data_IF_680477932106
#
_entry.id   IF_680477932106
#
_cell.length_a   1.000
_cell.length_b   1.000
_cell.length_c   1.000
_cell.angle_alpha   90.00
_cell.angle_beta   90.00
_cell.angle_gamma   90.00
#
_symmetry.space_group_name_H-M   'P 1'
#
loop_
_entity.id
_entity.type
_entity.pdbx_description
1 polymer ?
#
# COMPACT_ATOMS: atom_id res chain seq x y z
N UNK A 1 -30.68 -40.74 7.89
CA UNK A 1 -29.91 -39.42 8.41
C UNK A 1 -28.69 -39.85 8.11
N UNK A 2 -27.65 -39.34 7.02
CA UNK A 2 -26.24 -39.05 6.74
C UNK A 2 -26.00 -37.72 7.35
N UNK A 3 -25.03 -37.33 8.32
CA UNK A 3 -24.29 -36.18 9.02
C UNK A 3 -23.31 -35.79 7.72
N UNK A 4 -23.20 -34.24 7.59
CA UNK A 4 -22.03 -34.47 6.73
C UNK A 4 -20.87 -34.09 7.12
N UNK A 5 -20.10 -34.50 7.07
CA UNK A 5 -18.66 -33.98 8.00
C UNK A 5 -17.91 -33.19 7.58
N UNK A 6 -18.22 -32.00 8.46
CA UNK A 6 -17.38 -31.19 8.54
C UNK A 6 -16.07 -31.06 7.53
N UNK A 7 -15.80 -30.12 6.55
CA UNK A 7 -14.20 -30.26 5.82
C UNK A 7 -13.70 -29.23 7.01
N UNK A 8 -12.65 -29.88 7.46
CA UNK A 8 -11.89 -28.84 8.03
C UNK A 8 -11.22 -27.54 7.20
N UNK A 9 -11.24 -26.28 7.94
CA UNK A 9 -10.91 -24.64 7.17
C UNK A 9 -9.71 -25.50 6.23
N UNK A 10 -9.19 -25.00 5.40
CA UNK A 10 -7.88 -25.05 4.88
C UNK A 10 -7.04 -23.89 5.70
N UNK A 11 -5.76 -24.36 5.71
CA UNK A 11 -4.78 -23.14 6.34
C UNK A 11 -4.98 -22.33 5.37
N UNK A 12 -4.95 -21.05 6.20
CA UNK A 12 -5.10 -19.55 5.44
C UNK A 12 -3.85 -19.71 4.57
N UNK A 13 -3.52 -19.01 3.19
CA UNK A 13 -2.40 -18.86 2.33
C UNK A 13 -1.37 -18.17 3.46
N UNK A 14 -0.60 -18.64 3.04
CA UNK A 14 0.82 -17.72 3.69
C UNK A 14 0.79 -16.65 2.86
N UNK A 15 0.18 -15.38 3.72
CA UNK A 15 -0.15 -13.89 3.62
C UNK A 15 1.50 -13.43 3.66
N UNK A 16 2.07 -13.08 2.51
CA UNK A 16 3.33 -12.13 2.54
C UNK A 16 3.02 -10.42 2.52
N UNK A 17 2.04 -10.19 2.21
CA UNK A 17 1.45 -8.62 2.67
C UNK A 17 1.61 -8.44 3.96
N UNK A 18 2.36 -6.92 4.01
CA UNK A 18 2.62 -7.10 5.91
C UNK A 18 1.44 -6.50 6.42
N UNK A 19 0.77 -5.21 6.04
CA UNK A 19 -0.49 -4.68 6.72
C UNK A 19 -1.68 -5.34 6.79
N UNK A 20 -2.25 -5.67 7.42
CA UNK A 20 -3.74 -6.49 7.47
C UNK A 20 -4.71 -5.10 8.07
N UNK A 21 -5.10 -4.53 6.74
CA UNK A 21 -6.28 -4.01 7.30
C UNK A 21 -7.23 -4.34 7.89
N UNK A 22 -8.10 -3.65 9.07
CA UNK A 22 -9.30 -3.42 9.69
C UNK A 22 -10.50 -3.71 8.61
N UNK A 23 -10.60 -4.69 8.54
CA UNK A 23 -11.87 -4.92 7.00
C UNK A 23 -13.39 -4.99 7.49
N UNK A 24 -13.56 -5.04 8.78
CA UNK A 24 -14.61 -5.22 9.32
C UNK A 24 -14.82 -3.50 9.80
N UNK A 25 -13.91 -2.93 10.11
CA UNK A 25 -14.14 -0.94 9.85
C UNK A 25 -14.15 -0.54 8.99
N UNK A 26 -13.53 -0.78 8.36
CA UNK A 26 -13.90 -0.57 6.65
C UNK A 26 -15.22 -0.84 6.20
N UNK A 27 -15.91 -2.03 5.91
CA UNK A 27 -17.01 -2.28 6.04
C UNK A 27 -18.44 -1.67 7.22
N UNK A 28 -17.66 -1.38 8.38
CA UNK A 28 -19.07 -0.94 8.75
C UNK A 28 -18.78 1.18 8.92
N UNK A 29 -17.67 1.33 8.68
CA UNK A 29 -17.71 2.63 8.18
C UNK A 29 -18.19 3.48 6.98
N UNK A 30 -18.30 2.69 5.82
CA UNK A 30 -18.52 3.02 4.71
C UNK A 30 -19.55 3.76 4.30
N UNK A 31 -19.45 4.55 3.59
CA UNK A 31 -20.61 5.69 3.50
C UNK A 31 -21.38 5.20 2.04
N UNK A 32 -23.08 5.05 2.07
CA UNK A 32 -23.84 4.98 1.50
C UNK A 32 -23.99 5.74 0.48
N UNK A 33 -24.20 5.47 -1.21
CA UNK A 33 -24.63 6.53 -2.13
C UNK A 33 -26.12 6.80 -2.27
N UNK A 34 -26.75 6.12 -1.75
CA UNK A 34 -27.80 6.40 -1.70
C UNK A 34 -29.06 5.47 -2.84
N UNK A 35 -28.24 4.52 -3.45
CA UNK A 35 -28.52 3.58 -4.71
C UNK A 35 -28.38 2.41 -4.67
N UNK A 36 -28.20 1.91 -3.24
CA UNK A 36 -27.22 0.56 -2.68
C UNK A 36 -25.81 0.26 -2.97
N UNK A 37 -25.06 1.38 -3.42
CA UNK A 37 -24.16 0.76 -3.20
C UNK A 37 -23.08 1.78 -1.90
N UNK A 38 -22.14 2.09 -1.68
CA UNK A 38 -21.21 2.24 -0.70
C UNK A 38 -19.88 2.56 -0.82
N UNK A 39 -19.31 3.54 -0.67
CA UNK A 39 -17.90 4.12 -0.72
C UNK A 39 -17.12 4.18 0.68
N UNK A 40 -15.79 4.08 0.71
CA UNK A 40 -15.16 4.30 1.90
C UNK A 40 -15.52 5.56 2.36
N UNK A 41 -14.86 5.34 3.73
CA UNK A 41 -15.19 6.70 4.77
C UNK A 41 -14.09 7.61 4.14
N UNK A 42 -14.39 8.95 3.97
CA UNK A 42 -13.49 10.04 3.57
C UNK A 42 -12.35 9.47 4.27
N UNK A 43 -11.62 9.33 5.31
CA UNK A 43 -10.88 9.21 6.07
C UNK A 43 -10.13 7.64 5.52
N UNK A 44 -10.58 6.49 5.09
CA UNK A 44 -9.85 5.18 4.89
C UNK A 44 -9.65 5.31 3.27
N UNK A 45 -10.37 6.39 1.98
CA UNK A 45 -10.17 6.36 1.23
C UNK A 45 -8.92 6.84 1.38
N UNK A 46 -7.98 8.01 1.72
CA UNK A 46 -6.96 8.43 2.00
C UNK A 46 -5.75 7.79 2.79
N UNK A 47 -6.66 6.61 3.36
CA UNK A 47 -5.49 5.53 4.27
C UNK A 47 -4.93 4.62 2.95
N UNK A 48 -6.40 4.64 2.52
CA UNK A 48 -6.32 2.90 1.45
C UNK A 48 -4.82 3.56 0.38
N UNK A 49 -5.38 4.87 0.00
CA UNK A 49 -5.03 4.84 -1.31
C UNK A 49 -2.85 5.30 -0.81
N UNK A 50 -2.76 5.21 0.30
CA UNK A 50 -1.69 5.22 0.99
C UNK A 50 -1.08 3.89 0.93
N UNK A 51 -1.90 3.33 1.38
CA UNK A 51 -1.87 1.61 1.59
C UNK A 51 -1.14 1.13 -0.15
N UNK A 52 -2.54 1.49 -1.40
CA UNK A 52 -1.58 1.14 -2.13
C UNK A 52 -0.20 1.39 -2.97
N UNK A 53 -0.08 2.78 -2.76
CA UNK A 53 1.03 3.41 -3.07
C UNK A 53 1.93 2.92 -2.17
N UNK A 54 2.11 2.88 -1.01
CA UNK A 54 3.60 2.72 -0.21
C UNK A 54 3.71 1.39 0.30
N UNK A 55 2.54 0.24 0.70
CA UNK A 55 2.57 -1.36 1.23
C UNK A 55 3.05 -2.08 0.29
N UNK A 56 3.10 -2.06 -1.28
CA UNK A 56 3.43 -2.91 -2.02
C UNK A 56 4.51 -2.44 -3.39
N UNK A 57 4.27 -1.41 -3.62
CA UNK A 57 5.01 -1.26 -4.13
C UNK A 57 6.44 -0.51 -4.91
N UNK A 58 6.87 -0.87 -6.43
CA UNK A 58 8.05 -0.64 -6.73
C UNK A 58 7.75 1.23 -7.09
N UNK A 59 6.60 1.59 -7.18
CA UNK A 59 6.03 3.00 -7.37
C UNK A 59 6.16 3.24 -8.79
N UNK A 60 5.64 2.06 -9.41
CA UNK A 60 5.53 2.14 -10.88
C UNK A 60 3.78 3.77 -11.18
N UNK A 61 3.75 4.21 -11.28
CA UNK A 61 2.89 5.48 -11.62
C UNK A 61 2.61 6.15 -10.58
N UNK A 62 3.63 5.81 -9.54
CA UNK A 62 2.95 6.65 -8.08
C UNK A 62 3.02 8.12 -8.02
N UNK A 63 3.86 8.91 -9.17
CA UNK A 63 3.34 10.72 -9.23
C UNK A 63 1.75 10.65 -9.04
N UNK A 64 0.96 9.86 -9.76
CA UNK A 64 -0.61 9.89 -10.19
C UNK A 64 -1.01 9.66 -8.86
N UNK A 65 -0.57 8.39 -8.87
CA UNK A 65 -1.36 8.00 -7.02
C UNK A 65 -0.84 9.00 -5.63
N UNK A 66 0.18 9.91 -5.88
CA UNK A 66 0.11 10.63 -4.85
C UNK A 66 -0.58 12.20 -4.79
N UNK A 67 -0.77 12.38 -6.45
CA UNK A 67 -1.52 13.06 -6.70
C UNK A 67 -2.91 12.72 -6.47
N UNK A 68 -3.65 11.91 -6.19
CA UNK A 68 -4.94 11.29 -5.83
C UNK A 68 -5.13 11.94 -4.07
N UNK A 69 -4.09 10.80 -3.69
CA UNK A 69 -3.92 11.75 -2.72
C UNK A 69 -3.70 13.03 -1.76
N UNK A 70 -2.91 13.60 -2.90
CA UNK A 70 -3.48 15.06 -2.68
C UNK A 70 -4.35 15.83 -2.57
N UNK A 71 -5.28 15.58 -3.30
CA UNK A 71 -6.62 15.90 -3.91
C UNK A 71 -7.61 15.04 -2.65
N UNK A 72 -7.59 13.94 -2.34
CA UNK A 72 -7.98 13.59 -0.96
C UNK A 72 -7.83 14.41 0.19
N UNK A 73 -6.85 14.81 0.02
CA UNK A 73 -6.20 15.74 1.17
C UNK A 73 -6.79 16.56 1.37
N UNK A 74 -6.76 17.70 0.36
CA UNK A 74 -7.32 18.48 0.37
C UNK A 74 -9.08 18.62 0.62
N UNK A 75 -9.64 17.61 0.38
CA UNK A 75 -10.77 17.89 0.25
C UNK A 75 -11.34 17.21 1.81
N UNK A 76 -10.62 16.21 2.02
CA UNK A 76 -10.94 15.34 3.42
C UNK A 76 -10.12 15.11 4.42
N UNK A 77 -9.12 16.13 4.32
CA UNK A 77 -8.26 15.77 4.98
C UNK A 77 -8.85 16.64 6.89
N UNK A 78 -8.06 15.76 8.20
CA UNK A 78 -8.63 16.29 9.07
C UNK A 78 -8.27 15.40 10.35
N UNK A 79 -8.72 15.37 11.29
CA UNK A 79 -8.12 14.85 12.83
C UNK A 79 -8.28 13.57 12.80
N UNK A 80 -9.52 13.18 12.54
CA UNK A 80 -9.45 11.75 12.46
C UNK A 80 -8.82 11.18 11.36
N UNK A 81 -8.10 11.40 11.02
CA UNK A 81 -6.88 10.49 9.52
C UNK A 81 -6.20 10.12 10.56
N UNK A 82 -5.71 10.74 11.49
CA UNK A 82 -4.30 9.88 12.31
C UNK A 82 -4.68 8.56 12.92
N UNK A 83 -6.03 8.55 14.14
CA UNK A 83 -6.79 7.83 14.36
C UNK A 83 -7.11 6.70 13.83
N UNK A 84 -7.70 6.78 12.19
CA UNK A 84 -8.28 6.17 11.31
C UNK A 84 -6.64 5.11 10.75
N UNK A 85 -5.78 5.87 10.35
CA UNK A 85 -4.44 5.53 10.20
C UNK A 85 -3.73 4.43 10.72
N UNK A 86 -4.13 4.71 12.32
CA UNK A 86 -3.29 3.86 13.40
C UNK A 86 -3.97 2.53 13.50
N UNK A 87 -5.17 2.36 13.22
CA UNK A 87 -6.29 1.65 13.50
C UNK A 87 -6.07 0.62 12.47
N UNK A 88 -5.89 1.12 11.13
CA UNK A 88 -5.34 -0.31 9.78
C UNK A 88 -4.03 -0.01 9.76
N UNK A 89 -3.19 0.21 11.04
CA UNK A 89 -1.78 -0.27 10.96
C UNK A 89 -0.77 0.43 9.93
N UNK A 90 -1.37 1.61 9.66
CA UNK A 90 -0.70 2.32 8.08
C UNK A 90 -0.55 3.72 8.29
N UNK A 91 -0.05 3.88 9.61
CA UNK A 91 0.08 5.14 10.24
C UNK A 91 1.73 6.03 9.27
N UNK A 92 2.22 5.01 9.10
CA UNK A 92 3.45 5.34 8.57
C UNK A 92 3.58 5.67 7.16
N UNK A 93 2.62 4.44 6.45
CA UNK A 93 2.62 4.97 5.23
C UNK A 93 1.72 6.11 4.37
N UNK A 94 0.33 6.54 5.78
CA UNK A 94 -0.34 7.44 5.56
C UNK A 94 0.69 8.95 6.03
N UNK A 95 1.35 9.06 6.64
CA UNK A 95 2.51 9.71 6.98
C UNK A 95 3.43 9.90 6.02
N UNK A 96 3.52 9.45 5.47
CA UNK A 96 4.66 9.23 4.22
C UNK A 96 4.40 10.21 3.51
N UNK A 97 2.99 9.30 3.01
CA UNK A 97 2.00 10.31 1.55
C UNK A 97 1.85 11.51 2.24
N UNK A 98 1.62 11.99 3.03
CA UNK A 98 1.23 13.69 3.73
C UNK A 98 2.70 14.50 2.96
N UNK A 99 3.61 13.67 4.07
CA UNK A 99 5.07 14.51 3.74
C UNK A 99 5.13 14.67 2.49
N UNK A 100 5.23 13.65 1.36
CA UNK A 100 5.81 13.86 -0.33
C UNK A 100 4.82 14.70 -0.99
N UNK A 101 3.14 14.94 -0.23
CA UNK A 101 2.21 15.84 -0.58
C UNK A 101 3.02 17.23 -0.51
N UNK A 102 2.89 17.34 0.57
CA UNK A 102 2.71 18.78 1.18
C UNK A 102 5.05 19.28 0.27
N UNK A 103 5.55 18.17 0.02
CA UNK A 103 6.50 18.19 -0.66
C UNK A 103 6.79 18.52 -1.99
N UNK A 104 6.10 17.94 -2.65
CA UNK A 104 5.79 17.97 -4.08
C UNK A 104 4.32 19.19 -4.37
N UNK A 105 3.23 19.43 -3.92
CA UNK A 105 2.16 19.69 -3.95
C UNK A 105 1.57 20.80 -3.31
N UNK A 106 2.80 20.85 -2.32
CA UNK A 106 2.40 22.19 -1.44
C UNK A 106 1.19 21.81 -0.16
N UNK A 107 0.70 20.61 -0.18
CA UNK A 107 -0.70 20.17 0.50
C UNK A 107 -0.49 20.39 1.88
N UNK A 108 -1.27 21.14 2.61
CA UNK A 108 -1.19 21.40 3.82
C UNK A 108 -1.98 19.65 4.49
N UNK A 109 -0.70 19.63 5.63
CA UNK A 109 -0.88 18.74 6.25
C UNK A 109 -1.02 18.80 7.84
N UNK A 110 -1.32 17.44 8.76
CA UNK A 110 -1.66 17.82 10.01
C UNK A 110 -0.14 17.43 10.57
N UNK A 111 0.30 17.87 11.64
CA UNK A 111 0.98 18.36 12.35
C UNK A 111 1.98 16.84 12.36
N UNK A 112 1.00 15.83 12.44
CA UNK A 112 1.22 13.63 13.28
C UNK A 112 2.08 13.45 11.64
N UNK A 113 1.71 14.18 10.98
CA UNK A 113 2.66 13.42 9.52
C UNK A 113 4.62 13.60 9.91
N UNK A 114 4.67 14.75 10.69
CA UNK A 114 6.02 14.83 10.88
C UNK A 114 6.73 15.51 10.23
N UNK A 115 8.38 15.89 10.54
CA UNK A 115 9.13 16.50 9.71
C UNK A 115 9.83 15.21 8.30
N UNK A 116 10.21 15.90 7.44
CA UNK A 116 10.40 15.10 6.78
C UNK A 116 11.72 14.19 6.31
N UNK A 117 11.58 13.20 6.14
CA UNK A 117 12.86 12.01 6.69
C UNK A 117 13.70 12.03 5.33
N UNK A 118 14.65 11.60 5.88
CA UNK A 118 15.59 11.26 4.88
C UNK A 118 15.43 9.98 4.04
N UNK A 119 15.03 9.31 4.19
CA UNK A 119 13.93 7.96 3.21
C UNK A 119 13.09 8.75 2.42
N UNK A 120 12.15 9.52 2.64
CA UNK A 120 11.36 10.09 1.64
C UNK A 120 12.18 10.77 0.44
N UNK A 121 13.01 11.03 0.36
CA UNK A 121 13.97 11.50 -0.04
C UNK A 121 14.03 10.22 -1.36
N UNK A 122 14.63 9.17 -0.87
CA UNK A 122 14.84 7.71 -2.20
C UNK A 122 13.32 7.76 -2.80
N UNK A 123 12.12 7.76 -2.22
CA UNK A 123 11.03 8.00 -2.27
C UNK A 123 10.57 9.32 -3.36
N UNK A 124 10.54 10.32 -2.97
CA UNK A 124 10.44 11.32 -4.11
C UNK A 124 11.65 11.23 -5.22
N UNK A 125 13.08 10.84 -4.99
CA UNK A 125 13.76 10.59 -6.65
C UNK A 125 13.13 9.11 -6.99
N UNK A 126 12.45 8.25 -6.58
CA UNK A 126 11.54 7.38 -7.37
C UNK A 126 10.38 7.45 -7.97
N UNK A 127 9.49 8.50 -7.64
CA UNK A 127 8.52 9.26 -8.07
C UNK A 127 8.45 10.02 -8.86
N UNK A 128 9.47 10.77 -9.03
CA UNK A 128 10.37 11.84 -10.27
C UNK A 128 11.10 11.23 -11.57
N UNK A 129 11.27 9.86 -11.06
CA UNK A 129 11.93 8.83 -12.06
C UNK A 129 11.41 8.75 -13.71
N UNK A 130 10.45 9.98 -13.90
CA UNK A 130 9.98 10.12 -15.48
C UNK A 130 10.65 11.91 -15.88
N UNK A 131 10.81 12.12 -16.94
CA UNK A 131 10.96 13.23 -17.92
C UNK A 131 9.21 13.39 -18.52
N UNK A 132 9.40 15.05 -18.96
CA UNK A 132 7.92 15.65 -19.30
C UNK A 132 7.30 14.97 -20.17
N UNK A 133 7.72 13.93 -20.15
CA UNK A 133 7.57 13.13 -22.10
C UNK A 133 7.01 11.18 -21.06
N UNK A 134 7.22 11.44 -19.88
CA UNK A 134 6.52 10.15 -18.92
C UNK A 134 7.30 9.37 -19.04
N UNK A 135 8.41 9.35 -20.28
CA UNK A 135 9.37 8.11 -20.37
C UNK A 135 10.57 8.19 -19.39
N UNK A 136 10.71 6.65 -18.75
CA UNK A 136 11.64 6.36 -17.53
C UNK A 136 12.77 6.70 -17.38
N UNK A 137 13.25 7.74 -16.77
CA UNK A 137 14.37 8.08 -16.33
C UNK A 137 15.09 6.92 -15.19
N UNK A 138 16.17 7.40 -14.57
CA UNK A 138 17.42 6.76 -13.37
C UNK A 138 16.92 5.38 -13.31
N UNK A 139 17.16 4.94 -14.26
CA UNK A 139 17.16 3.29 -14.34
C UNK A 139 17.45 2.55 -12.99
N UNK A 140 18.75 2.97 -12.49
CA UNK A 140 19.08 2.01 -10.95
C UNK A 140 18.38 2.26 -9.50
N UNK A 141 17.44 3.09 -9.85
CA UNK A 141 16.75 4.02 -8.61
C UNK A 141 15.56 3.05 -8.79
N UNK A 142 14.69 3.26 -10.14
CA UNK A 142 13.66 1.87 -10.08
C UNK A 142 14.31 0.50 -10.33
N UNK A 143 15.21 0.48 -10.75
CA UNK A 143 15.12 -1.55 -10.71
C UNK A 143 15.54 -1.40 -8.94
N UNK A 144 16.25 -0.61 -7.88
CA UNK A 144 16.19 -1.05 -6.36
C UNK A 144 14.94 -1.02 -6.25
N UNK A 145 14.13 -0.26 -6.56
CA UNK A 145 12.55 0.08 -5.78
C UNK A 145 11.75 -1.71 -6.72
N UNK A 146 12.18 -1.48 -7.23
CA UNK A 146 11.46 -2.90 -7.72
C UNK A 146 11.81 -4.25 -7.36
N UNK A 147 13.00 -4.89 -7.29
CA UNK A 147 13.92 -5.44 -5.87
C UNK A 147 12.77 -5.33 -4.72
N UNK A 148 13.15 -4.15 -4.50
CA UNK A 148 12.36 -4.10 -2.76
C UNK A 148 11.15 -4.38 -2.56
N UNK A 149 10.20 -3.88 -4.01
CA UNK A 149 8.88 -4.17 -4.03
C UNK A 149 8.90 -5.82 -3.99
N UNK A 150 9.73 -7.05 -4.71
CA UNK A 150 9.79 -8.54 -4.73
C UNK A 150 10.16 -8.87 -3.43
N UNK A 151 10.81 -7.90 -2.84
CA UNK A 151 11.10 -8.40 -1.33
C UNK A 151 10.30 -8.68 -0.55
N UNK A 152 9.04 -7.28 -0.13
CA UNK A 152 7.97 -7.39 0.21
C UNK A 152 6.91 -8.47 0.09
N UNK A 153 6.74 -8.92 -1.04
CA UNK A 153 5.76 -9.74 -1.66
C UNK A 153 6.14 -11.33 -1.14
N UNK A 154 7.46 -11.35 -2.02
CA UNK A 154 8.00 -12.39 -2.07
C UNK A 154 9.78 -12.79 -1.19
N UNK A 155 9.86 -12.47 0.08
CA UNK A 155 11.11 -12.46 0.89
C UNK A 155 12.09 -13.68 -0.49
N UNK A 156 13.18 -13.61 -0.35
CA UNK A 156 14.42 -14.54 -1.45
C UNK A 156 14.65 -15.90 -0.60
N UNK A 157 14.14 -15.69 0.37
CA UNK A 157 13.94 -17.08 1.30
C UNK A 157 12.71 -18.09 0.94
N UNK A 158 11.37 -17.48 0.89
CA UNK A 158 10.53 -17.28 0.52
C UNK A 158 10.31 -18.38 -0.91
N UNK A 159 11.30 -17.56 -2.26
CA UNK A 159 11.48 -17.91 -2.98
C UNK A 159 12.45 -19.12 -3.48
N UNK A 160 13.34 -19.37 -2.52
CA UNK A 160 14.57 -20.34 -2.65
C UNK A 160 13.94 -21.81 -1.88
N UNK A 161 12.81 -21.63 -1.18
CA UNK A 161 12.17 -22.77 -0.50
C UNK A 161 10.76 -22.82 -1.40
N UNK A 162 10.26 -21.87 -2.34
CA UNK A 162 9.49 -22.48 -3.52
C UNK A 162 10.65 -23.25 -4.51
N UNK A 163 11.79 -22.56 -5.02
CA UNK A 163 12.67 -23.38 -6.10
C UNK A 163 12.57 -24.51 -5.12
N UNK A 164 13.31 -24.92 -4.16
CA UNK A 164 13.93 -26.15 -4.00
C UNK A 164 12.58 -26.62 -3.87
N UNK A 165 11.30 -26.70 -3.12
CA UNK A 165 10.19 -27.35 -3.52
C UNK A 165 9.72 -27.90 -4.45
N UNK A 166 9.50 -26.63 -5.73
CA UNK A 166 9.19 -27.48 -7.28
C UNK A 166 10.30 -28.18 -7.80
N UNK A 167 11.90 -28.28 -7.77
CA UNK A 167 12.82 -28.96 -8.14
C UNK A 167 12.84 -30.00 -7.62
N UNK A 168 12.72 -30.68 -6.21
CA UNK A 168 12.44 -31.86 -5.80
C UNK A 168 10.55 -32.61 -6.33
N UNK A 169 10.13 -31.91 -6.66
CA UNK A 169 8.72 -32.38 -7.11
C UNK A 169 8.84 -32.72 -8.48
N UNK A 170 9.51 -32.14 -9.10
CA UNK A 170 10.45 -32.04 -11.11
C UNK A 170 10.70 -32.97 -10.94
N UNK A 171 11.91 -33.87 -10.24
CA UNK A 171 12.81 -34.81 -10.14
C UNK A 171 12.01 -36.14 -10.67
N UNK A 172 11.82 -36.65 -12.47
CA UNK A 172 11.63 -37.84 -12.96
C UNK A 172 11.90 -38.98 -11.48
N UNK A 173 11.26 -40.15 -11.04
CA UNK A 173 12.01 -40.92 -10.43
C UNK A 173 13.06 -41.65 -10.99
#
# INVERSE_FOLDING_TARGET
>A
ATTPTARSPAAPPRRSARPTPDAAALIAEAVPLGNGLSVLSPADMIVHAAAHLFADGDLAGGLRNLWDIHRLVEEFGGDALAARAARHGLRRETARALRLSRRLFATEVPAWAGSDRLSDAAYRRRLLARDGWGRPIRPATRFGFYVRSHWLRMPPYLLARHLWIKWRRGAPA
#
